data_IF_387343286192
#
_entry.id   IF_387343286192
#
_cell.length_a   1.000
_cell.length_b   1.000
_cell.length_c   1.000
_cell.angle_alpha   90.00
_cell.angle_beta   90.00
_cell.angle_gamma   90.00
#
_symmetry.space_group_name_H-M   'P 1'
#
loop_
_entity.id
_entity.type
_entity.pdbx_description
1 polymer ?
#
# COMPACT_ATOMS: atom_id res chain seq x y z
N UNK A 1 15.40 11.93 1.57
CA UNK A 1 15.59 10.72 1.36
C UNK A 1 14.19 9.77 1.05
N UNK A 2 13.27 10.36 1.83
CA UNK A 2 11.51 9.23 1.92
C UNK A 2 11.35 9.15 0.42
N UNK A 3 11.60 9.93 -0.60
CA UNK A 3 11.36 9.29 -1.86
C UNK A 3 12.36 8.49 -2.78
N UNK A 4 13.49 8.33 -2.28
CA UNK A 4 14.31 7.70 -2.80
C UNK A 4 14.44 6.30 -2.38
N UNK A 5 13.82 5.98 -0.66
CA UNK A 5 13.86 4.93 0.12
C UNK A 5 12.48 4.07 -0.90
N UNK A 6 11.16 5.23 -1.09
CA UNK A 6 10.01 4.49 -1.80
C UNK A 6 10.50 4.04 -3.26
N UNK A 7 10.89 4.38 -3.77
CA UNK A 7 10.90 4.49 -5.16
C UNK A 7 12.28 3.17 -5.37
N UNK A 8 13.29 3.27 -4.40
CA UNK A 8 14.05 1.89 -4.41
C UNK A 8 13.07 0.75 -3.87
N UNK A 9 12.21 0.32 -3.10
CA UNK A 9 11.27 -0.41 -2.77
C UNK A 9 10.30 -1.15 -3.62
N UNK A 10 9.50 0.17 -4.02
CA UNK A 10 8.37 0.30 -5.15
C UNK A 10 9.61 -1.01 -6.55
N UNK A 11 10.65 -0.65 -7.14
CA UNK A 11 11.15 -0.63 -8.06
C UNK A 11 12.05 -2.20 -7.82
N UNK A 12 12.51 -1.97 -6.30
CA UNK A 12 13.06 -3.60 -5.99
C UNK A 12 12.22 -4.40 -5.83
N UNK A 13 10.75 -4.31 -5.50
CA UNK A 13 9.66 -5.18 -5.50
C UNK A 13 9.60 -5.89 -6.82
N UNK A 14 9.05 -4.72 -7.82
CA UNK A 14 8.55 -5.58 -9.46
C UNK A 14 9.41 -5.69 -9.12
N UNK A 15 10.92 -5.69 -9.73
CA UNK A 15 12.22 -6.83 -10.28
C UNK A 15 11.99 -8.01 -9.30
N UNK A 16 11.14 -7.93 -8.46
CA UNK A 16 11.71 -9.58 -7.48
C UNK A 16 10.15 -9.85 -8.16
N UNK A 17 9.62 -9.86 -8.62
CA UNK A 17 8.33 -10.14 -9.82
C UNK A 17 7.13 -9.50 -8.35
N UNK A 18 7.25 -8.98 -7.49
CA UNK A 18 6.16 -8.71 -6.82
C UNK A 18 4.77 -8.43 -7.41
N UNK A 19 3.74 -8.31 -7.57
CA UNK A 19 2.70 -7.95 -8.16
C UNK A 19 2.48 -6.13 -7.79
N UNK A 20 2.11 -5.84 -8.71
CA UNK A 20 2.12 -4.02 -8.39
C UNK A 20 1.65 -3.65 -7.32
N UNK A 21 0.09 -4.12 -7.23
CA UNK A 21 -0.33 -3.61 -5.99
C UNK A 21 -0.01 -3.83 -4.61
N UNK A 22 0.63 -5.05 -4.64
CA UNK A 22 1.93 -5.54 -3.62
C UNK A 22 2.53 -4.36 -3.01
N UNK A 23 3.37 -4.15 -4.29
CA UNK A 23 4.90 -3.62 -3.97
C UNK A 23 4.22 -2.24 -3.94
N UNK A 24 3.05 -1.62 -4.36
CA UNK A 24 2.98 0.03 -3.76
C UNK A 24 2.23 0.12 -2.64
N UNK A 25 1.41 -1.02 -2.32
CA UNK A 25 1.34 -1.25 -0.96
C UNK A 25 2.33 -1.22 0.32
N UNK A 26 3.17 -2.01 -0.15
CA UNK A 26 4.44 -2.33 0.92
C UNK A 26 5.41 -1.28 0.82
N UNK A 27 5.90 -0.71 -0.07
CA UNK A 27 6.58 0.61 -0.32
C UNK A 27 6.23 1.88 0.04
N UNK A 28 4.61 1.87 0.03
CA UNK A 28 4.39 3.04 0.62
C UNK A 28 4.07 3.16 2.00
N UNK A 29 3.73 1.96 3.19
CA UNK A 29 3.66 1.52 4.49
C UNK A 29 4.99 1.76 5.19
N UNK A 30 5.98 0.78 4.54
CA UNK A 30 7.37 1.10 4.72
C UNK A 30 8.01 2.20 4.78
N UNK A 31 7.84 3.18 3.92
CA UNK A 31 8.40 4.33 3.86
C UNK A 31 7.89 5.44 4.77
N UNK A 32 6.43 5.43 5.16
CA UNK A 32 5.44 6.25 6.40
C UNK A 32 5.73 5.62 7.40
N UNK A 33 6.29 4.32 7.74
CA UNK A 33 6.91 3.56 9.47
C UNK A 33 7.88 4.35 9.12
N UNK A 34 9.03 4.64 8.34
CA UNK A 34 10.36 4.54 8.25
C UNK A 34 10.79 6.41 8.89
N UNK A 35 9.78 7.12 8.12
CA UNK A 35 10.12 8.39 7.93
C UNK A 35 9.23 9.19 8.20
N UNK A 36 7.80 8.82 8.78
CA UNK A 36 6.80 9.61 9.42
C UNK A 36 7.08 10.52 10.50
N UNK A 37 6.63 11.43 11.31
CA UNK A 37 6.72 12.25 12.18
C UNK A 37 5.37 12.33 13.01
N UNK A 38 4.57 11.90 12.34
CA UNK A 38 3.23 11.32 12.81
C UNK A 38 3.28 9.78 13.66
N UNK A 39 2.15 10.41 15.05
CA UNK A 39 1.75 8.86 15.60
C UNK A 39 1.52 7.57 14.62
N UNK A 40 1.77 6.58 14.97
CA UNK A 40 1.13 5.41 15.03
C UNK A 40 -0.59 5.33 14.51
N UNK A 41 -1.11 6.12 15.39
CA UNK A 41 -2.24 6.37 16.04
C UNK A 41 -2.93 7.22 14.12
N UNK A 42 -2.40 8.31 14.40
CA UNK A 42 -2.46 9.00 13.47
C UNK A 42 -2.85 8.91 12.03
N UNK A 43 -1.56 7.80 11.89
CA UNK A 43 -1.29 7.35 10.31
C UNK A 43 -2.53 6.06 9.97
N UNK A 44 -2.56 5.62 11.27
CA UNK A 44 -4.12 4.02 10.59
C UNK A 44 -5.55 4.83 10.50
N UNK A 45 -5.56 5.80 10.98
CA UNK A 45 -6.93 6.82 10.80
C UNK A 45 -7.07 7.35 9.30
N UNK A 46 -5.38 8.01 9.11
CA UNK A 46 -5.18 8.43 8.01
C UNK A 46 -5.61 7.38 6.81
N UNK A 47 -4.96 6.41 7.22
CA UNK A 47 -4.84 5.02 5.74
C UNK A 47 -6.36 4.42 6.22
N UNK A 48 -7.86 4.53 7.41
CA UNK A 48 -9.15 4.23 7.17
C UNK A 48 -9.69 4.80 6.03
N UNK A 49 -9.41 6.17 6.35
CA UNK A 49 -10.13 7.25 6.01
C UNK A 49 -9.81 7.02 4.30
N UNK A 50 -8.48 6.89 4.33
CA UNK A 50 -8.39 6.85 2.43
C UNK A 50 -8.75 5.63 1.63
N UNK A 51 -8.60 4.50 2.78
CA UNK A 51 -9.62 3.30 2.36
C UNK A 51 -11.20 3.49 2.54
N UNK A 52 -11.76 4.16 2.76
CA UNK A 52 -13.35 4.58 3.11
C UNK A 52 -13.95 5.32 1.96
N UNK A 53 -13.10 5.98 1.25
CA UNK A 53 -13.41 6.72 0.18
C UNK A 53 -12.90 6.80 -0.98
N UNK A 54 -11.66 5.66 -1.16
CA UNK A 54 -11.52 5.12 -2.43
C UNK A 54 -11.23 3.52 -2.20
N UNK A 55 -12.35 3.04 -2.18
CA UNK A 55 -12.34 1.46 -2.07
C UNK A 55 -11.89 0.46 -2.98
N UNK A 56 -11.23 1.73 -4.31
CA UNK A 56 -10.72 1.15 -5.97
C UNK A 56 -9.42 0.43 -5.38
N UNK A 57 -8.88 0.61 -4.49
CA UNK A 57 -7.25 0.31 -4.14
C UNK A 57 -7.30 -1.07 -3.37
N UNK A 58 -8.22 -1.96 -3.17
CA UNK A 58 -8.73 -3.26 -2.78
C UNK A 58 -9.25 -4.10 -3.84
N UNK A 59 -10.08 -3.31 -5.12
CA UNK A 59 -10.70 -3.82 -5.77
C UNK A 59 -10.76 -5.16 -6.65
N UNK A 60 -9.16 -5.17 -6.81
CA UNK A 60 -8.81 -6.10 -7.82
C UNK A 60 -8.67 -7.91 -6.93
N UNK A 61 -8.04 -7.79 -5.69
CA UNK A 61 -8.08 -8.85 -4.58
C UNK A 61 -9.52 -9.38 -4.27
N UNK A 62 -10.17 -8.09 -4.19
CA UNK A 62 -12.03 -8.64 -3.34
C UNK A 62 -12.71 -9.15 -4.80
N UNK A 63 -12.38 -8.15 -6.01
CA UNK A 63 -13.25 -9.30 -7.34
C UNK A 63 -12.75 -10.04 -7.80
N UNK A 64 -11.80 -10.64 -7.22
CA UNK A 64 -11.19 -12.03 -7.42
C UNK A 64 -11.89 -12.94 -6.10
N UNK A 65 -11.88 -12.73 -5.41
CA UNK A 65 -12.53 -13.42 -4.06
C UNK A 65 -13.89 -13.39 -4.10
N UNK A 66 -14.75 -12.01 -4.48
CA UNK A 66 -16.04 -12.37 -5.02
C UNK A 66 -16.61 -13.37 -6.38
N UNK A 67 -15.55 -13.87 -6.96
CA UNK A 67 -15.69 -14.73 -8.48
C UNK A 67 -15.94 -16.19 -7.61
N UNK A 68 -14.91 -16.35 -6.80
CA UNK A 68 -14.88 -17.59 -6.11
C UNK A 68 -16.07 -17.79 -5.16
N UNK A 69 -17.02 -17.07 -4.87
CA UNK A 69 -18.34 -17.56 -4.35
C UNK A 69 -19.50 -16.89 -5.07
N UNK A 70 -19.48 -17.25 -6.03
CA UNK A 70 -20.67 -17.37 -6.58
C UNK A 70 -20.19 -18.40 -7.96
#
# INVERSE_FOLDING_TARGET
MTIATLFALLFGGIFLGMPIAFALGFSSVTTILLFSSDSLGSVAIKLFEALSHHYTLLAIPFFILSSTFL
#
